data_IF_662140859871
#
_entry.id   IF_662140859871
#
_cell.length_a   1.000
_cell.length_b   1.000
_cell.length_c   1.000
_cell.angle_alpha   90.00
_cell.angle_beta   90.00
_cell.angle_gamma   90.00
#
_symmetry.space_group_name_H-M   'P 1'
#
loop_
_entity.id
_entity.type
_entity.pdbx_description
1 polymer ?
#
# COMPACT_ATOMS: atom_id res chain seq x y z
N UNK A 1 -15.49 -3.31 -0.76
CA UNK A 1 -15.44 -2.65 -1.19
C UNK A 1 -13.53 -1.70 -1.03
N UNK A 2 -13.32 -1.63 0.36
CA UNK A 2 -11.77 -1.09 0.66
C UNK A 2 -11.09 -2.12 0.62
N UNK A 3 -10.91 -2.81 1.23
CA UNK A 3 -9.86 -4.24 0.93
C UNK A 3 -9.81 -4.79 -0.19
N UNK A 4 -10.58 -4.70 -1.06
CA UNK A 4 -10.56 -5.06 -2.65
C UNK A 4 -10.09 -3.73 -3.28
N UNK A 5 -9.72 -2.89 -3.06
CA UNK A 5 -8.94 -1.50 -3.63
C UNK A 5 -7.67 -1.58 -3.24
N UNK A 6 -7.44 -2.30 -2.14
CA UNK A 6 -6.25 -2.31 -1.78
C UNK A 6 -5.68 -3.36 -1.64
N UNK A 7 -5.86 -4.56 -2.17
CA UNK A 7 -5.15 -5.63 -3.07
C UNK A 7 -5.14 -5.05 -4.33
N UNK A 8 -5.90 -4.55 -5.19
CA UNK A 8 -6.11 -3.97 -6.16
C UNK A 8 -5.07 -2.77 -6.75
N UNK A 9 -3.99 -2.02 -5.31
CA UNK A 9 -3.62 -1.44 -5.17
C UNK A 9 -2.03 -1.87 -5.67
N UNK A 10 -1.62 -0.95 -7.01
CA UNK A 10 -0.21 -1.38 -7.36
C UNK A 10 0.96 -1.03 -6.19
N UNK A 11 1.20 -1.52 -5.34
CA UNK A 11 1.97 -0.75 -4.11
C UNK A 11 1.57 -1.48 -2.54
N UNK A 12 2.29 -0.90 -1.91
CA UNK A 12 2.00 -0.96 -0.52
C UNK A 12 0.72 -0.20 0.12
N UNK A 13 -0.27 -1.00 0.22
CA UNK A 13 -1.67 -0.68 1.02
C UNK A 13 -1.34 -0.88 2.46
N UNK A 14 -1.95 0.28 3.22
CA UNK A 14 -2.67 -0.31 4.78
C UNK A 14 -4.18 0.35 4.63
N UNK A 15 -4.50 -0.83 5.54
CA UNK A 15 -6.16 -0.93 5.37
C UNK A 15 -5.94 -0.96 7.37
N UNK A 16 -6.50 0.41 8.18
CA UNK A 16 -6.90 0.33 9.42
C UNK A 16 -8.36 0.09 9.82
N UNK A 17 -8.33 -0.79 10.63
CA UNK A 17 -10.06 -1.32 10.89
C UNK A 17 -10.29 -1.03 12.06
N UNK A 18 -11.28 -0.65 12.60
CA UNK A 18 -11.82 -0.36 13.52
C UNK A 18 -12.40 -1.16 14.11
N UNK A 19 -12.18 -2.05 14.66
CA UNK A 19 -12.55 -3.83 15.45
C UNK A 19 -13.54 -3.43 16.79
N UNK A 20 -14.50 -3.49 17.05
CA UNK A 20 -14.90 -3.66 18.62
C UNK A 20 -14.49 -5.11 18.98
N UNK A 21 -13.89 -5.08 20.63
CA UNK A 21 -13.38 -6.04 21.00
C UNK A 21 -14.58 -6.25 22.57
N UNK A 22 -15.87 -7.12 22.19
CA UNK A 22 -16.79 -7.02 22.91
C UNK A 22 -16.58 -7.79 23.98
N UNK A 23 -15.37 -8.28 24.66
CA UNK A 23 -15.00 -9.37 25.71
C UNK A 23 -14.18 -8.23 26.85
N UNK A 24 -13.23 -7.01 26.29
CA UNK A 24 -12.49 -6.21 27.29
C UNK A 24 -12.68 -4.67 26.68
N UNK A 25 -12.91 -4.62 25.89
CA UNK A 25 -13.37 -2.68 25.77
C UNK A 25 -14.30 -2.29 25.60
N UNK A 26 -15.70 -2.30 26.49
CA UNK A 26 -16.92 -1.60 27.08
C UNK A 26 -16.60 0.07 26.70
N UNK A 27 -15.65 0.61 26.27
CA UNK A 27 -16.02 2.07 25.84
C UNK A 27 -16.10 2.11 24.26
N UNK A 28 -15.29 1.50 23.33
CA UNK A 28 -15.38 1.70 21.85
C UNK A 28 -16.08 0.37 21.48
N UNK A 29 -17.38 0.60 22.03
CA UNK A 29 -18.55 -0.57 21.18
C UNK A 29 -18.76 -0.48 19.55
N UNK A 30 -19.68 -1.69 19.28
CA UNK A 30 -19.59 -1.21 17.64
C UNK A 30 -20.87 0.53 17.85
N UNK A 31 -21.81 0.97 18.75
CA UNK A 31 -22.97 1.78 18.62
C UNK A 31 -22.01 2.47 18.92
N UNK A 32 -20.70 2.89 19.91
CA UNK A 32 -19.83 4.12 19.68
C UNK A 32 -19.24 4.35 18.13
N UNK A 33 -18.35 3.26 18.13
CA UNK A 33 -18.23 3.85 16.42
C UNK A 33 -18.74 4.23 15.39
N UNK A 34 -19.99 3.44 15.52
CA UNK A 34 -21.26 4.18 14.37
C UNK A 34 -21.49 5.63 14.54
N UNK A 35 -21.54 5.92 15.86
CA UNK A 35 -21.75 7.54 16.17
C UNK A 35 -20.74 8.34 15.84
N UNK A 36 -19.19 8.10 16.41
CA UNK A 36 -17.67 8.79 16.30
C UNK A 36 -17.05 8.35 15.06
N UNK A 37 -18.28 7.88 13.81
CA UNK A 37 -17.18 7.75 12.52
C UNK A 37 -18.00 8.77 11.53
N UNK A 38 -17.34 9.00 10.36
CA UNK A 38 -18.13 8.85 9.27
C UNK A 38 -17.64 9.08 7.65
N UNK A 39 -18.26 8.59 6.85
CA UNK A 39 -17.00 8.58 5.72
C UNK A 39 -16.61 9.69 4.87
N UNK A 40 -15.76 9.61 4.40
CA UNK A 40 -15.18 10.93 3.38
C UNK A 40 -15.99 11.05 2.14
N UNK A 41 -16.70 11.99 1.94
CA UNK A 41 -17.12 12.21 0.68
C UNK A 41 -16.98 12.11 -0.79
N UNK A 42 -17.01 12.02 -1.99
CA UNK A 42 -16.63 11.65 -3.34
C UNK A 42 -16.07 13.23 -3.79
N UNK A 43 -16.05 14.73 -3.35
CA UNK A 43 -15.60 15.12 -3.61
C UNK A 43 -14.29 15.16 -3.01
N UNK A 44 -13.84 14.52 -1.73
CA UNK A 44 -12.85 14.57 -0.61
C UNK A 44 -10.97 14.09 -1.74
N UNK A 45 -9.90 14.58 -2.60
CA UNK A 45 -8.90 14.88 -2.93
C UNK A 45 -8.10 13.44 -2.05
N UNK A 46 -8.10 12.42 -2.45
CA UNK A 46 -7.64 11.67 -2.40
C UNK A 46 -5.85 11.23 -2.79
N UNK A 47 -5.13 12.53 -3.80
CA UNK A 47 -4.20 12.13 -4.07
C UNK A 47 -3.39 13.95 -2.91
N UNK A 48 -4.28 14.30 -2.55
CA UNK A 48 -3.73 15.01 -1.06
C UNK A 48 -2.86 14.62 -0.30
N UNK A 49 -1.67 14.73 0.05
CA UNK A 49 -0.87 14.03 0.87
C UNK A 49 -1.20 14.85 2.47
N UNK A 50 -1.39 16.22 2.51
CA UNK A 50 -1.22 17.12 3.52
C UNK A 50 -2.77 16.52 4.16
N UNK A 51 -3.91 16.81 3.28
CA UNK A 51 -5.05 16.48 3.69
C UNK A 51 -5.08 15.48 3.98
N UNK A 52 -4.89 14.24 3.59
CA UNK A 52 -4.87 12.83 3.92
C UNK A 52 -4.31 12.93 5.64
N UNK A 53 -3.50 13.32 5.93
CA UNK A 53 -3.00 13.36 6.92
C UNK A 53 -3.76 14.13 8.28
N UNK A 54 -3.72 15.18 7.59
CA UNK A 54 -4.86 15.79 8.78
C UNK A 54 -6.11 15.21 9.16
N UNK A 55 -6.95 15.09 8.20
CA UNK A 55 -7.99 13.75 8.39
C UNK A 55 -7.69 12.73 9.35
N UNK A 56 -6.42 12.16 8.58
CA UNK A 56 -6.14 10.77 9.39
C UNK A 56 -6.00 10.96 10.86
N UNK A 57 -5.94 11.94 11.94
CA UNK A 57 -5.33 12.56 13.40
C UNK A 57 -6.28 13.22 13.63
N UNK A 58 -7.49 13.28 13.47
CA UNK A 58 -9.03 13.90 13.35
C UNK A 58 -9.12 13.22 14.83
N UNK A 59 -9.83 13.61 15.91
CA UNK A 59 -10.75 13.42 17.30
C UNK A 59 -12.10 13.57 17.06
N UNK A 60 -12.30 14.46 16.93
CA UNK A 60 -13.64 14.42 17.14
C UNK A 60 -14.39 13.53 16.57
N UNK A 61 -14.88 12.87 15.03
CA UNK A 61 -14.80 12.17 14.26
C UNK A 61 -14.32 11.60 13.63
N UNK A 62 -13.98 10.46 13.68
CA UNK A 62 -13.40 9.05 12.74
C UNK A 62 -13.36 8.86 11.69
N UNK A 63 -12.89 9.65 10.52
CA UNK A 63 -12.98 9.50 9.18
C UNK A 63 -12.65 8.36 8.73
N UNK A 64 -13.30 7.57 7.98
CA UNK A 64 -13.58 6.32 7.38
C UNK A 64 -13.68 6.50 5.53
N UNK A 65 -13.07 5.42 5.07
CA UNK A 65 -12.55 5.96 3.29
C UNK A 65 -11.40 5.88 3.39
N UNK A 66 -11.23 5.88 2.07
CA UNK A 66 -9.67 6.15 1.19
C UNK A 66 -9.12 7.99 1.56
N UNK A 67 -8.02 7.37 2.15
CA UNK A 67 -7.49 8.86 2.84
C UNK A 67 -6.37 9.30 1.30
N UNK A 68 -5.65 8.25 1.41
CA UNK A 68 -4.85 8.53 0.40
C UNK A 68 -4.47 7.49 -0.87
N UNK A 69 -4.31 8.09 -1.85
CA UNK A 69 -3.63 6.96 -3.30
C UNK A 69 -2.42 7.92 -4.28
N UNK A 70 -1.04 7.04 -3.75
CA UNK A 70 -0.20 7.59 -4.66
C UNK A 70 -0.04 6.90 -5.75
N UNK A 71 -0.08 7.28 -7.49
CA UNK A 71 -0.27 6.13 -8.97
C UNK A 71 1.60 6.68 -8.89
N UNK A 72 1.98 7.44 -8.51
CA UNK A 72 3.07 7.99 -9.57
C UNK A 72 4.52 6.97 -8.26
N UNK A 73 4.09 6.40 -7.83
CA UNK A 73 5.49 5.79 -7.45
C UNK A 73 5.58 4.29 -7.77
N UNK A 74 6.85 3.95 -8.14
CA UNK A 74 7.39 2.43 -8.49
C UNK A 74 7.08 1.99 -7.03
N UNK A 75 6.65 0.36 -7.22
CA UNK A 75 6.83 -0.90 -6.61
C UNK A 75 8.07 -1.20 -6.27
N UNK A 76 8.61 -2.02 -5.34
CA UNK A 76 9.75 -1.95 -4.75
C UNK A 76 10.61 -2.71 -6.45
N UNK A 77 9.52 -3.89 -6.25
CA UNK A 77 9.66 -4.70 -7.64
C UNK A 77 10.10 -4.00 -9.17
N UNK A 78 9.37 -2.93 -9.32
CA UNK A 78 9.53 -2.24 -10.67
C UNK A 78 11.16 -1.33 -10.30
N UNK A 79 11.75 -0.95 -8.99
CA UNK A 79 12.62 -0.57 -8.93
C UNK A 79 13.99 -1.41 -8.92
N UNK A 80 14.02 -2.69 -8.51
CA UNK A 80 14.84 -3.63 -9.15
C UNK A 80 15.40 -3.90 -10.47
N UNK A 81 17.09 -3.28 -10.71
CA UNK A 81 17.14 -3.57 -12.24
C UNK A 81 17.00 -4.69 -12.78
N UNK A 82 17.42 -6.09 -11.97
CA UNK A 82 17.21 -7.32 -12.66
C UNK A 82 15.90 -7.60 -13.35
N UNK A 83 15.09 -6.92 -12.67
CA UNK A 83 13.10 -7.20 -13.47
C UNK A 83 13.31 -6.09 -14.35
N UNK A 84 14.15 -5.31 -15.11
CA UNK A 84 13.57 -4.50 -15.99
C UNK A 84 13.64 -4.66 -17.52
N UNK A 85 13.97 -6.01 -17.52
CA UNK A 85 14.07 -6.33 -18.77
C UNK A 85 13.47 -7.86 -19.17
N UNK A 86 12.85 -8.50 -17.63
CA UNK A 86 12.18 -9.76 -17.59
C UNK A 86 11.75 -9.54 -16.14
N UNK A 87 10.70 -10.57 -16.31
CA UNK A 87 9.96 -10.45 -15.27
C UNK A 87 9.93 -11.96 -14.94
N UNK A 88 10.35 -12.87 -15.53
CA UNK A 88 10.56 -14.20 -14.93
C UNK A 88 11.28 -14.25 -13.60
N UNK A 89 11.07 -15.52 -13.11
CA UNK A 89 11.60 -16.14 -11.59
C UNK A 89 13.04 -16.31 -12.37
N UNK A 90 14.30 -15.71 -11.23
CA UNK A 90 15.70 -15.96 -11.56
C UNK A 90 15.94 -17.57 -11.52
N UNK A 91 15.28 -18.25 -11.12
CA UNK A 91 15.59 -19.56 -11.05
C UNK A 91 14.48 -20.18 -12.78
N UNK A 92 14.07 -19.51 -13.15
CA UNK A 92 13.73 -19.53 -14.92
C UNK A 92 14.66 -19.10 -15.89
N UNK A 93 15.39 -17.96 -15.10
CA UNK A 93 15.93 -17.84 -16.41
C UNK A 93 17.60 -18.53 -17.21
N UNK A 94 17.46 -18.94 -18.22
CA UNK A 94 19.18 -19.11 -18.82
C UNK A 94 19.83 -18.43 -18.82
N UNK A 95 20.69 -18.96 -17.99
CA UNK A 95 22.30 -18.63 -17.35
C UNK A 95 22.67 -18.30 -19.04
N UNK A 96 23.47 -17.06 -18.79
CA UNK A 96 24.50 -16.75 -20.44
C UNK A 96 25.65 -16.68 -19.82
N UNK A 97 26.01 -18.15 -20.19
CA UNK A 97 27.38 -18.46 -19.82
C UNK A 97 28.91 -17.62 -20.58
N UNK A 98 28.75 -17.42 -21.81
CA UNK A 98 29.41 -16.42 -22.44
C UNK A 98 30.01 -14.94 -21.74
N UNK A 99 28.64 -14.70 -21.37
CA UNK A 99 28.69 -13.39 -20.68
C UNK A 99 29.68 -13.29 -19.19
N UNK A 100 29.65 -14.50 -18.55
CA UNK A 100 30.12 -14.71 -17.38
C UNK A 100 31.54 -14.91 -17.77
N UNK A 101 32.07 -15.81 -18.54
CA UNK A 101 33.48 -15.83 -19.19
C UNK A 101 34.15 -14.48 -19.74
N UNK A 102 33.35 -13.99 -20.27
CA UNK A 102 33.31 -12.38 -20.74
C UNK A 102 33.88 -10.93 -19.78
N UNK A 103 33.06 -11.49 -18.47
CA UNK A 103 33.30 -10.98 -17.44
C UNK A 103 34.68 -11.07 -16.27
N UNK A 104 35.02 -12.52 -16.56
CA UNK A 104 36.03 -12.96 -15.70
C UNK A 104 37.29 -12.30 -16.76
N UNK A 105 37.38 -12.50 -18.00
CA UNK A 105 38.37 -12.18 -18.93
C UNK A 105 38.90 -10.69 -18.92
N UNK A 106 37.56 -9.78 -18.68
CA UNK A 106 37.78 -8.16 -18.77
C UNK A 106 38.59 -8.02 -17.26
N UNK A 107 39.07 -8.59 -16.42
CA UNK A 107 39.53 -8.36 -15.66
C UNK A 107 40.88 -9.03 -14.96
N UNK A 108 41.43 -9.48 -16.05
CA UNK A 108 42.96 -9.74 -16.54
C UNK A 108 43.81 -9.02 -17.87
#
# INVERSE_FOLDING_TARGET
>A
EIIKKAIQHKGYALVDIFQPCVSFNKINTYDWFKEHTYYLDSRYDVTNRIEAFKKSIEQNKLPLGIFYINKNKKTFEQNLKTYKQNNNPLYQRKIKKDKIVKLINLNK
#
